data_IF_493105417386
#
_entry.id   IF_493105417386
#
_cell.length_a   1.000
_cell.length_b   1.000
_cell.length_c   1.000
_cell.angle_alpha   90.00
_cell.angle_beta   90.00
_cell.angle_gamma   90.00
#
_symmetry.space_group_name_H-M   'P 1'
#
loop_
_entity.id
_entity.type
_entity.pdbx_description
1 polymer ?
#
# COMPACT_ATOMS: atom_id res chain seq x y z
N UNK A 1 -17.65 33.44 -16.43
CA UNK A 1 -17.62 32.38 -16.47
C UNK A 1 -16.19 31.96 -16.22
N UNK A 2 -14.98 32.51 -16.09
CA UNK A 2 -13.44 32.47 -15.85
C UNK A 2 -13.48 31.91 -14.15
N UNK A 3 -14.65 32.25 -13.08
CA UNK A 3 -14.86 31.75 -11.30
C UNK A 3 -15.76 30.19 -11.43
N UNK A 4 -16.58 30.21 -12.77
CA UNK A 4 -17.07 28.74 -12.47
C UNK A 4 -16.39 27.80 -13.00
N UNK A 5 -14.93 27.87 -13.70
CA UNK A 5 -14.11 27.26 -13.96
C UNK A 5 -13.04 26.69 -13.02
N UNK A 6 -12.79 28.02 -12.32
CA UNK A 6 -11.55 27.99 -11.29
C UNK A 6 -12.40 26.91 -10.14
N UNK A 7 -13.54 27.17 -9.97
CA UNK A 7 -14.46 26.31 -9.22
C UNK A 7 -14.66 25.05 -9.71
N UNK A 8 -15.37 24.33 -10.68
CA UNK A 8 -15.10 23.10 -11.38
C UNK A 8 -13.29 22.66 -11.10
N UNK A 9 -12.58 23.33 -11.14
CA UNK A 9 -11.17 22.79 -10.78
C UNK A 9 -10.56 22.74 -9.72
N UNK A 10 -11.04 23.13 -8.72
CA UNK A 10 -11.28 23.21 -7.00
C UNK A 10 -12.10 22.19 -6.58
N UNK A 11 -12.99 21.58 -6.80
CA UNK A 11 -14.05 20.62 -6.97
C UNK A 11 -13.62 19.10 -7.19
N UNK A 12 -12.89 19.61 -8.35
CA UNK A 12 -12.20 17.96 -9.05
C UNK A 12 -11.12 17.86 -7.87
N UNK A 13 -10.49 18.54 -7.11
CA UNK A 13 -9.16 18.01 -6.49
C UNK A 13 -9.73 17.32 -5.08
N UNK A 14 -11.00 17.14 -4.78
CA UNK A 14 -11.48 16.50 -3.69
C UNK A 14 -12.04 14.61 -4.07
N UNK A 15 -11.57 14.30 -5.38
CA UNK A 15 -11.85 13.25 -6.01
C UNK A 15 -10.90 12.12 -5.60
N UNK A 16 -9.64 12.98 -5.39
CA UNK A 16 -8.57 12.21 -5.48
C UNK A 16 -8.10 11.64 -4.19
N UNK A 17 -9.35 11.56 -3.13
CA UNK A 17 -9.27 11.15 -1.75
C UNK A 17 -9.06 9.43 -1.65
N UNK A 18 -9.30 8.81 -2.65
CA UNK A 18 -8.99 7.60 -2.87
C UNK A 18 -8.20 6.81 -2.97
N UNK A 19 -6.54 7.49 -3.01
CA UNK A 19 -5.43 6.76 -3.74
C UNK A 19 -5.02 6.55 -1.96
N UNK A 20 -4.50 5.73 -1.97
CA UNK A 20 -4.46 4.61 -0.77
C UNK A 20 -2.83 5.04 -0.44
N UNK A 21 -2.99 4.58 0.90
CA UNK A 21 -1.49 4.81 1.85
C UNK A 21 -0.31 4.99 1.04
N UNK A 22 0.97 5.03 2.21
CA UNK A 22 2.10 5.83 2.14
C UNK A 22 1.80 7.17 2.12
N UNK A 23 2.03 8.14 0.97
CA UNK A 23 2.21 9.32 0.95
C UNK A 23 0.95 10.44 1.42
N UNK A 24 -0.41 9.88 1.25
CA UNK A 24 -1.47 10.47 1.66
C UNK A 24 -2.09 10.19 2.87
N UNK A 25 -1.64 10.70 3.69
CA UNK A 25 -2.30 10.12 5.20
C UNK A 25 -3.45 10.80 5.13
N UNK A 26 -4.28 9.71 5.99
CA UNK A 26 -6.00 10.10 6.15
C UNK A 26 -6.41 10.95 7.20
N UNK A 27 -7.48 12.06 6.22
CA UNK A 27 -8.44 13.02 6.97
C UNK A 27 -8.33 12.30 8.40
N UNK A 28 -8.43 13.78 9.22
CA UNK A 28 -8.33 13.46 10.87
C UNK A 28 -10.46 12.73 10.98
N UNK A 29 -10.02 12.02 12.18
CA UNK A 29 -11.25 11.10 12.55
C UNK A 29 -11.85 9.98 10.85
N UNK A 30 -11.18 9.82 9.97
CA UNK A 30 -11.42 8.94 8.99
C UNK A 30 -10.50 7.54 9.39
N UNK A 31 -10.55 7.01 8.67
CA UNK A 31 -9.96 5.15 8.60
C UNK A 31 -10.36 4.80 7.42
N UNK A 32 -8.87 3.69 7.17
CA UNK A 32 -8.90 2.64 6.19
C UNK A 32 -8.73 1.60 6.40
N UNK A 33 -9.00 0.16 6.19
CA UNK A 33 -8.73 -1.06 6.40
C UNK A 33 -8.80 -1.75 5.08
N UNK A 34 -7.73 -2.54 4.70
CA UNK A 34 -7.69 -3.59 3.77
C UNK A 34 -7.41 -4.86 4.16
N UNK A 35 -8.28 -5.65 3.88
CA UNK A 35 -7.71 -7.54 3.74
C UNK A 35 -7.29 -7.95 2.49
N UNK A 36 -6.35 -8.42 2.33
CA UNK A 36 -5.75 -9.60 1.17
C UNK A 36 -5.56 -10.76 1.27
N UNK A 37 -5.92 -11.45 0.29
CA UNK A 37 -5.72 -13.07 0.15
C UNK A 37 -4.83 -13.54 -1.59
N UNK A 38 -4.00 -14.21 -1.18
CA UNK A 38 -3.12 -14.72 -2.43
C UNK A 38 -2.98 -15.98 -2.67
N UNK A 39 -3.07 -16.47 -3.18
CA UNK A 39 -3.05 -18.03 -3.84
C UNK A 39 -2.03 -18.69 -4.95
N UNK A 40 -0.85 -19.07 -5.18
CA UNK A 40 -0.19 -19.49 -6.21
C UNK A 40 -0.90 -21.07 -6.74
N UNK A 41 -0.46 -21.41 -7.80
CA UNK A 41 -0.93 -22.85 -8.47
C UNK A 41 -0.29 -23.92 -7.29
N UNK A 42 0.89 -23.51 -6.94
CA UNK A 42 1.23 -24.26 -6.15
C UNK A 42 1.14 -24.74 -4.10
N UNK A 43 -0.10 -23.67 -4.24
CA UNK A 43 -0.76 -23.63 -3.03
C UNK A 43 -0.15 -22.98 -1.61
N UNK A 44 0.86 -22.43 -2.41
CA UNK A 44 1.37 -21.25 -1.15
C UNK A 44 0.14 -19.93 -1.23
N UNK A 45 0.49 -19.60 -0.15
CA UNK A 45 -1.01 -18.47 0.29
C UNK A 45 0.03 -17.27 1.09
N UNK A 46 -0.57 -16.18 0.64
CA UNK A 46 -0.33 -14.64 1.39
C UNK A 46 -1.75 -14.49 1.78
N UNK A 47 -1.33 -13.35 3.16
CA UNK A 47 -2.62 -12.86 3.64
C UNK A 47 -2.03 -11.55 4.39
N UNK A 48 -2.63 -10.54 3.94
CA UNK A 48 -2.45 -9.32 5.05
C UNK A 48 -3.89 -8.26 5.38
N UNK A 49 -3.58 -7.79 6.52
CA UNK A 49 -4.95 -7.12 7.10
C UNK A 49 -3.56 -5.51 7.45
N UNK A 50 -4.31 -4.56 6.93
CA UNK A 50 -3.70 -3.09 6.85
C UNK A 50 -5.08 -2.38 7.44
N UNK A 51 -4.44 -1.35 8.63
CA UNK A 51 -5.48 -0.65 9.30
C UNK A 51 -5.37 0.86 9.23
N UNK A 52 -5.49 2.05 8.57
CA UNK A 52 -5.12 3.11 9.20
C UNK A 52 -6.18 4.23 9.56
N UNK A 53 -5.73 4.77 10.53
CA UNK A 53 -6.74 5.85 11.07
C UNK A 53 -6.04 7.32 11.48
N UNK A 54 -6.70 8.41 11.53
CA UNK A 54 -6.28 9.73 10.85
C UNK A 54 -6.30 10.47 12.23
N UNK A 55 -5.28 10.06 12.78
CA UNK A 55 -5.37 11.27 14.06
C UNK A 55 -5.52 13.09 14.10
N UNK A 56 -4.95 13.31 13.29
CA UNK A 56 -4.91 14.84 12.49
C UNK A 56 -4.48 15.07 10.75
N UNK A 57 -4.52 16.04 10.65
CA UNK A 57 -4.63 16.39 8.98
C UNK A 57 -3.30 16.04 8.48
N UNK A 58 -2.10 15.95 9.21
CA UNK A 58 -0.44 15.06 9.51
C UNK A 58 -0.04 14.48 10.29
N UNK A 59 -1.03 13.36 10.85
CA UNK A 59 -0.93 12.17 11.30
C UNK A 59 -1.20 11.19 11.24
N UNK A 60 -1.25 10.10 10.87
CA UNK A 60 -1.96 8.96 10.68
C UNK A 60 -1.14 7.70 11.86
N UNK A 61 -1.94 7.00 12.28
CA UNK A 61 -1.65 5.58 13.00
C UNK A 61 -1.70 4.62 12.34
N UNK A 62 -0.99 3.86 12.09
CA UNK A 62 -1.57 2.70 11.72
C UNK A 62 -1.19 1.13 11.69
N UNK A 63 -1.85 -0.15 11.49
CA UNK A 63 -1.13 -1.45 11.73
C UNK A 63 -1.16 -2.37 10.19
N UNK A 64 0.16 -2.74 10.19
CA UNK A 64 -0.12 -3.70 8.93
C UNK A 64 0.66 -4.72 9.48
N UNK A 65 -0.53 -5.85 9.36
CA UNK A 65 0.08 -7.66 9.47
C UNK A 65 0.04 -8.53 7.96
N UNK A 66 1.43 -9.00 7.91
CA UNK A 66 1.13 -9.88 6.50
C UNK A 66 1.85 -11.42 7.26
N UNK A 67 0.92 -12.38 6.48
CA UNK A 67 2.17 -13.77 6.59
C UNK A 67 2.01 -14.83 5.41
N UNK A 68 2.93 -15.11 5.23
CA UNK A 68 3.58 -15.97 4.20
C UNK A 68 3.06 -17.74 4.58
N UNK A 69 2.77 -18.44 3.74
CA UNK A 69 2.46 -20.05 4.28
C UNK A 69 3.08 -20.66 2.68
N UNK A 70 4.08 -21.65 2.84
CA UNK A 70 4.49 -22.15 2.03
C UNK A 70 3.93 -23.62 1.32
N UNK A 71 3.75 -24.10 0.43
CA UNK A 71 3.80 -25.56 0.40
C UNK A 71 3.80 -26.40 1.40
N UNK A 72 5.08 -25.90 2.21
CA UNK A 72 5.21 -26.98 3.38
C UNK A 72 4.39 -26.60 4.43
N UNK A 73 3.53 -25.80 4.61
CA UNK A 73 3.08 -25.25 5.21
C UNK A 73 3.18 -24.29 6.67
N UNK A 74 5.45 -23.78 6.30
CA UNK A 74 5.65 -23.22 7.04
C UNK A 74 5.47 -21.80 7.10
N UNK A 75 4.64 -21.24 7.86
CA UNK A 75 4.30 -20.13 7.97
C UNK A 75 5.48 -18.68 8.49
N UNK A 76 5.26 -18.03 7.88
CA UNK A 76 6.28 -16.63 8.28
C UNK A 76 5.05 -15.66 7.96
N UNK A 77 5.56 -14.15 8.68
CA UNK A 77 4.89 -13.26 8.48
C UNK A 77 5.93 -11.81 9.06
N UNK A 78 5.24 -10.49 9.13
CA UNK A 78 6.14 -9.39 9.78
C UNK A 78 4.44 -8.53 10.12
N UNK A 79 4.41 -8.46 11.46
CA UNK A 79 3.42 -6.93 11.95
C UNK A 79 4.01 -6.20 12.40
N UNK A 80 3.35 -5.02 12.52
CA UNK A 80 4.10 -3.80 12.60
C UNK A 80 3.03 -2.38 12.77
N UNK A 81 3.03 -1.91 14.09
CA UNK A 81 2.08 -0.60 14.60
C UNK A 81 3.11 0.73 14.21
N UNK A 82 2.47 1.47 13.32
CA UNK A 82 3.43 2.58 12.99
C UNK A 82 2.98 3.85 12.96
N UNK A 83 3.59 5.13 13.46
CA UNK A 83 2.45 6.66 13.24
C UNK A 83 3.44 7.09 12.05
N UNK A 84 2.73 7.70 11.04
CA UNK A 84 2.96 8.01 9.86
C UNK A 84 2.88 9.88 9.67
N UNK A 85 3.64 10.91 9.66
CA UNK A 85 3.56 11.97 9.31
C UNK A 85 4.11 12.25 8.36
N UNK A 86 3.45 13.65 8.07
CA UNK A 86 3.73 14.46 6.29
C UNK A 86 4.63 15.39 6.73
N UNK A 87 5.62 15.25 5.61
CA UNK A 87 7.00 16.23 5.50
C UNK A 87 6.40 17.58 4.53
N UNK A 88 5.82 18.79 5.32
CA UNK A 88 5.34 19.43 4.58
C UNK A 88 4.30 20.31 4.86
N UNK A 89 3.93 21.03 3.20
CA UNK A 89 2.32 21.03 3.59
C UNK A 89 1.65 20.07 2.72
N UNK A 90 0.37 19.38 3.39
CA UNK A 90 -0.33 18.91 3.11
C UNK A 90 -1.41 19.38 1.94
N UNK A 91 -1.07 20.42 1.14
CA UNK A 91 -2.25 20.73 -0.10
C UNK A 91 -1.54 21.13 -1.01
N UNK A 92 -0.14 20.44 -1.25
CA UNK A 92 0.58 20.64 -2.63
C UNK A 92 0.29 19.61 -3.31
N UNK A 93 0.85 19.36 -4.98
CA UNK A 93 0.76 18.38 -5.89
C UNK A 93 1.45 17.03 -5.15
N UNK A 94 2.49 17.41 -4.52
CA UNK A 94 3.65 16.40 -4.42
C UNK A 94 2.99 16.22 -2.40
N UNK A 95 2.90 14.91 -2.38
CA UNK A 95 2.96 14.99 -1.03
C UNK A 95 3.76 14.07 -0.28
N UNK A 96 4.52 14.31 0.87
CA UNK A 96 5.54 13.55 1.29
C UNK A 96 5.21 12.85 2.77
N UNK A 97 5.91 12.04 3.40
CA UNK A 97 5.45 11.78 4.78
C UNK A 97 6.51 10.66 4.88
N UNK A 98 6.79 10.44 6.04
CA UNK A 98 7.91 9.80 6.84
C UNK A 98 6.87 8.75 7.90
N UNK A 99 7.09 7.48 8.29
CA UNK A 99 6.64 6.37 8.73
C UNK A 99 7.58 5.89 9.95
N UNK A 100 7.47 5.71 10.97
CA UNK A 100 8.28 4.97 11.81
C UNK A 100 7.18 3.82 12.46
N UNK A 101 7.79 2.60 12.51
CA UNK A 101 6.99 1.61 13.28
C UNK A 101 7.75 0.89 14.23
N UNK A 102 7.35 0.19 15.27
CA UNK A 102 7.28 -0.83 15.43
C UNK A 102 6.96 -2.37 15.79
N UNK A 103 7.56 -3.27 15.48
CA UNK A 103 6.96 -4.45 14.84
C UNK A 103 7.62 -6.13 15.23
N UNK A 104 7.22 -6.62 14.42
CA UNK A 104 7.94 -8.48 14.67
C UNK A 104 7.90 -8.85 13.57
N UNK A 105 8.94 -9.88 13.33
CA UNK A 105 8.65 -10.80 12.26
C UNK A 105 8.92 -12.18 12.50
N UNK A 106 8.56 -13.12 12.16
CA UNK A 106 7.87 -14.51 12.72
C UNK A 106 8.08 -15.24 11.56
N UNK A 107 8.71 -16.97 12.15
CA UNK A 107 9.10 -17.77 11.34
C UNK A 107 10.21 -18.73 11.70
N UNK A 108 10.66 -19.95 11.14
CA UNK A 108 10.94 -20.41 11.54
C UNK A 108 11.18 -20.92 13.02
N UNK A 109 9.95 -21.10 13.73
CA UNK A 109 10.04 -20.85 15.45
C UNK A 109 10.31 -19.61 15.86
N UNK A 110 11.10 -18.80 15.49
CA UNK A 110 11.63 -17.66 15.92
C UNK A 110 10.30 -16.47 16.10
N UNK A 111 10.48 -15.51 16.68
CA UNK A 111 9.60 -14.02 16.61
C UNK A 111 10.83 -13.21 17.38
N UNK A 112 10.97 -12.32 16.29
CA UNK A 112 11.98 -11.68 16.21
C UNK A 112 11.43 -9.71 16.17
N UNK A 113 11.62 -9.10 17.31
CA UNK A 113 11.42 -7.77 17.01
C UNK A 113 12.13 -7.17 16.33
N UNK A 114 11.55 -6.16 15.39
CA UNK A 114 11.45 -5.08 14.64
C UNK A 114 11.45 -3.50 14.77
N UNK A 115 12.21 -3.09 14.25
CA UNK A 115 11.87 -1.01 13.94
C UNK A 115 11.60 -0.97 12.23
N UNK A 116 10.84 -0.22 11.77
CA UNK A 116 10.37 -0.11 10.60
C UNK A 116 10.35 1.60 10.10
N UNK A 117 11.03 1.89 9.74
CA UNK A 117 11.27 3.45 8.58
C UNK A 117 10.69 3.58 7.36
N UNK A 118 10.03 4.31 7.24
CA UNK A 118 9.57 4.62 5.79
C UNK A 118 9.82 6.28 4.93
N UNK A 119 9.66 6.19 4.50
CA UNK A 119 10.36 7.28 3.23
C UNK A 119 8.66 7.29 2.21
N UNK A 120 7.55 8.19 1.85
CA UNK A 120 6.93 8.05 1.24
C UNK A 120 6.39 9.03 0.38
N UNK A 121 6.42 8.91 -1.19
CA UNK A 121 6.24 10.45 -1.99
C UNK A 121 5.24 9.72 -2.97
N UNK A 122 4.13 10.59 -3.38
CA UNK A 122 3.15 10.51 -3.92
C UNK A 122 2.35 11.92 -5.02
N UNK A 123 1.58 11.47 -5.74
CA UNK A 123 2.02 12.88 -7.01
C UNK A 123 0.20 12.20 -7.37
N UNK A 124 -0.49 13.16 -7.45
CA UNK A 124 -1.40 12.83 -8.62
C UNK A 124 -1.54 13.63 -10.35
N UNK A 125 -1.88 12.98 -11.20
CA UNK A 125 -1.85 13.22 -12.41
C UNK A 125 -3.15 13.71 -13.08
N UNK A 126 -2.73 14.01 -14.09
CA UNK A 126 -4.36 13.42 -15.28
C UNK A 126 -3.76 12.88 -16.61
N UNK A 127 -4.35 12.08 -16.94
CA UNK A 127 -3.73 11.28 -18.46
C UNK A 127 -4.95 11.17 -18.60
N UNK A 128 -4.94 11.97 -20.28
CA UNK A 128 -6.38 13.07 -21.10
C UNK A 128 -7.49 13.07 -20.16
N UNK A 129 -8.69 12.67 -20.17
CA UNK A 129 -9.50 12.82 -19.37
C UNK A 129 -9.75 11.76 -18.19
N UNK A 130 -8.74 11.08 -17.39
CA UNK A 130 -8.66 10.37 -16.64
C UNK A 130 -7.64 10.88 -15.83
N UNK A 131 -8.45 10.83 -14.45
CA UNK A 131 -7.30 11.06 -13.00
C UNK A 131 -6.68 9.90 -12.77
N UNK A 132 -5.69 9.86 -12.12
CA UNK A 132 -4.56 8.97 -11.80
C UNK A 132 -3.38 9.43 -10.66
N UNK A 133 -2.65 8.97 -9.90
CA UNK A 133 -1.96 9.35 -9.10
C UNK A 133 -0.73 7.76 -9.44
N UNK A 134 0.15 8.01 -8.54
CA UNK A 134 1.24 7.72 -8.42
C UNK A 134 1.97 7.65 -6.88
N UNK A 135 2.36 6.49 -6.46
CA UNK A 135 2.94 6.83 -5.09
C UNK A 135 4.20 5.27 -4.83
N UNK A 136 5.04 5.81 -3.92
CA UNK A 136 6.18 5.46 -4.16
C UNK A 136 6.94 5.50 -2.42
N UNK A 137 6.72 4.07 -1.81
CA UNK A 137 7.60 3.96 -0.40
C UNK A 137 9.03 3.29 -0.80
N UNK A 138 9.67 3.82 0.07
CA UNK A 138 11.04 3.13 0.45
C UNK A 138 11.33 2.58 1.86
N UNK A 139 11.47 1.95 2.49
CA UNK A 139 11.15 1.35 3.52
C UNK A 139 13.22 0.82 3.93
N UNK A 140 12.82 0.79 5.44
CA UNK A 140 13.93 0.31 5.97
C UNK A 140 13.33 -0.61 6.91
N UNK A 141 13.90 -2.07 7.28
CA UNK A 141 13.33 -3.13 8.25
C UNK A 141 14.49 -3.44 9.37
N UNK A 142 14.75 -2.89 10.54
CA UNK A 142 15.92 -3.49 11.28
C UNK A 142 15.51 -4.67 12.22
N UNK A 143 16.10 -5.28 12.54
CA UNK A 143 16.30 -6.63 12.80
C UNK A 143 16.89 -6.37 14.37
N UNK A 144 17.23 -6.14 15.52
CA UNK A 144 18.38 -5.80 16.49
C UNK A 144 19.09 -7.10 16.71
N UNK A 145 18.14 -8.41 16.91
CA UNK A 145 18.56 -9.03 17.73
C UNK A 145 19.62 -10.12 16.62
N UNK A 146 19.41 -10.33 15.27
CA UNK A 146 20.37 -11.07 14.87
C UNK A 146 20.92 -9.47 13.89
N UNK A 147 20.92 -8.73 14.20
CA UNK A 147 21.27 -7.49 13.53
C UNK A 147 21.12 -7.05 11.97
N UNK A 148 20.21 -8.03 11.36
CA UNK A 148 19.59 -8.48 9.76
C UNK A 148 18.87 -7.39 9.77
N UNK A 149 18.74 -6.66 8.51
CA UNK A 149 18.03 -5.89 7.91
C UNK A 149 17.24 -6.08 6.74
N UNK A 150 16.15 -5.87 6.27
CA UNK A 150 15.49 -5.92 4.89
C UNK A 150 15.20 -4.12 4.54
N UNK A 151 15.39 -3.98 3.22
CA UNK A 151 15.40 -2.55 2.79
C UNK A 151 14.04 -3.22 1.69
N UNK A 152 13.33 -2.22 1.47
CA UNK A 152 11.93 -2.38 0.40
C UNK A 152 12.10 -1.00 -0.70
N UNK A 153 11.37 -1.16 -1.80
CA UNK A 153 10.85 0.26 -2.48
C UNK A 153 9.73 -0.54 -3.01
N UNK A 154 8.84 -0.30 -2.89
CA UNK A 154 6.95 -0.41 -3.25
C UNK A 154 6.49 0.74 -4.34
N UNK A 155 6.77 0.48 -5.31
CA UNK A 155 5.56 2.00 -6.40
C UNK A 155 4.03 1.26 -6.99
N UNK A 156 3.55 2.41 -6.91
CA UNK A 156 1.88 2.28 -7.60
C UNK A 156 1.67 3.01 -7.95
N UNK A 157 1.03 2.88 -9.16
CA UNK A 157 0.26 3.69 -10.19
C UNK A 157 -0.94 3.22 -10.08
N UNK A 158 -2.31 4.06 -10.03
CA UNK A 158 -3.26 4.42 -10.05
C UNK A 158 -3.78 5.16 -11.56
N UNK A 159 -4.62 4.51 -11.77
CA UNK A 159 -5.69 4.94 -13.17
C UNK A 159 -7.06 4.70 -13.41
N UNK A 160 -7.99 5.91 -13.08
CA UNK A 160 -9.37 5.59 -13.03
C UNK A 160 -9.84 5.31 -14.84
N UNK A 161 -10.47 4.40 -14.36
CA UNK A 161 -10.92 4.11 -16.04
C UNK A 161 -12.61 4.65 -16.25
N UNK A 162 -13.23 4.43 -15.08
CA UNK A 162 -14.60 5.18 -15.40
C UNK A 162 -15.47 5.28 -13.97
N UNK A 163 -16.58 5.34 -14.05
CA UNK A 163 -17.11 5.83 -12.70
C UNK A 163 -17.29 4.64 -11.50
N UNK A 164 -16.78 3.85 -11.77
CA UNK A 164 -16.18 2.32 -10.34
C UNK A 164 -15.24 1.47 -10.85
N UNK A 165 -14.27 1.46 -11.60
CA UNK A 165 -13.03 1.15 -12.18
C UNK A 165 -11.82 1.73 -11.85
N UNK A 166 -11.21 1.47 -11.62
CA UNK A 166 -9.09 1.84 -11.32
C UNK A 166 -8.29 0.75 -11.47
N UNK A 167 -7.58 0.86 -12.68
CA UNK A 167 -6.63 0.32 -12.55
C UNK A 167 -5.01 0.51 -11.95
N UNK A 168 -4.86 -0.46 -11.42
CA UNK A 168 -3.57 -0.59 -10.18
C UNK A 168 -2.20 -1.23 -11.48
N UNK A 169 -1.21 -0.48 -10.92
CA UNK A 169 -0.21 -1.23 -11.12
C UNK A 169 0.86 -1.24 -10.18
N UNK A 170 0.93 -2.23 -9.46
CA UNK A 170 2.42 -2.57 -8.45
C UNK A 170 3.82 -2.83 -8.71
N UNK A 171 4.69 -2.35 -8.22
CA UNK A 171 6.20 -3.23 -8.59
C UNK A 171 6.42 -2.97 -6.81
N UNK A 172 7.09 -4.02 -6.61
CA UNK A 172 7.37 -4.56 -5.02
C UNK A 172 8.99 -4.55 -5.41
N UNK A 173 10.21 -4.39 -4.50
CA UNK A 173 11.62 -4.67 -4.78
C UNK A 173 11.95 -4.80 -2.97
N UNK A 174 12.41 -5.75 -2.65
CA UNK A 174 12.85 -5.79 -1.54
C UNK A 174 14.11 -6.77 -1.57
N UNK A 175 15.43 -6.48 -0.84
CA UNK A 175 16.45 -6.71 -0.03
C UNK A 175 16.48 -7.74 1.19
N UNK A 176 17.18 -8.73 0.86
CA UNK A 176 17.73 -9.22 2.32
C UNK A 176 18.70 -9.91 2.13
N UNK A 177 19.38 -10.38 3.12
CA UNK A 177 20.78 -11.48 3.03
C UNK A 177 21.23 -11.07 1.99
N UNK A 178 21.73 -10.24 1.10
CA UNK A 178 21.80 -10.32 -0.43
C UNK A 178 21.18 -11.00 -1.56
N UNK A 179 19.94 -11.43 -0.78
CA UNK A 179 18.90 -12.07 -1.77
C UNK A 179 17.98 -10.72 -2.42
N UNK A 180 17.25 -10.63 -3.45
CA UNK A 180 16.63 -9.66 -3.87
C UNK A 180 15.45 -10.47 -4.55
N UNK A 181 14.47 -10.01 -4.12
CA UNK A 181 12.83 -10.61 -4.34
C UNK A 181 12.56 -9.32 -5.16
N UNK A 182 11.75 -9.34 -6.10
CA UNK A 182 10.49 -8.26 -6.84
C UNK A 182 9.47 -9.06 -7.85
N UNK A 183 8.31 -7.96 -7.68
CA UNK A 183 7.01 -8.69 -8.38
C UNK A 183 6.63 -7.38 -8.65
N UNK A 184 5.79 -7.43 -10.14
CA UNK A 184 4.55 -6.89 -10.68
C UNK A 184 3.18 -6.86 -10.30
N UNK A 185 2.70 -6.38 -9.70
CA UNK A 185 1.32 -6.59 -9.59
C UNK A 185 0.34 -5.69 -10.34
N UNK A 186 -0.90 -6.20 -11.88
CA UNK A 186 -1.57 -5.30 -12.00
C UNK A 186 -2.85 -5.87 -11.49
N UNK A 187 -3.33 -4.77 -11.44
CA UNK A 187 -5.36 -5.31 -10.73
C UNK A 187 -5.83 -4.12 -11.19
N UNK A 188 -7.38 -5.07 -10.76
CA UNK A 188 -8.34 -3.63 -11.16
C UNK A 188 -8.89 -3.87 -9.67
N UNK A 189 -9.16 -2.56 -9.39
CA UNK A 189 -10.01 -2.33 -8.50
C UNK A 189 -11.55 -1.65 -8.67
N UNK A 190 -12.73 -2.04 -7.93
CA UNK A 190 -13.95 -2.06 -8.40
C UNK A 190 -14.93 -1.51 -7.12
N UNK A 191 -15.03 -0.18 -7.31
CA UNK A 191 -15.61 0.10 -6.31
C UNK A 191 -17.24 0.52 -6.39
N UNK A 192 -18.12 -0.39 -6.33
CA UNK A 192 -20.05 0.02 -6.19
C UNK A 192 -19.84 1.61 -5.92
N UNK A 193 -20.96 2.14 -6.81
CA UNK A 193 -21.31 3.19 -6.48
C UNK A 193 -21.67 3.80 -5.35
N UNK A 194 -21.38 4.84 -4.51
CA UNK A 194 -21.77 4.87 -3.56
C UNK A 194 -21.38 3.85 -2.37
N UNK A 195 -20.62 3.40 -2.65
CA UNK A 195 -20.21 1.84 -1.55
C UNK A 195 -18.76 2.49 -0.97
N UNK A 196 -19.15 1.88 0.41
CA UNK A 196 -17.89 2.32 1.56
C UNK A 196 -16.44 1.00 1.19
N UNK A 197 -17.28 0.59 0.13
CA UNK A 197 -16.16 -1.21 -0.04
C UNK A 197 -15.83 -1.06 -1.22
N UNK A 198 -14.56 -1.26 -1.51
CA UNK A 198 -13.73 -1.92 -2.98
C UNK A 198 -13.37 -3.33 -2.83
N UNK A 199 -13.17 -3.64 -3.98
CA UNK A 199 -12.79 -5.38 -4.13
C UNK A 199 -11.69 -5.18 -5.20
N UNK A 200 -10.88 -5.64 -4.76
CA UNK A 200 -9.47 -4.94 -5.55
C UNK A 200 -9.03 -6.90 -6.45
N UNK A 201 -8.94 -7.07 -7.26
CA UNK A 201 -8.88 -8.21 -8.54
C UNK A 201 -7.52 -8.06 -8.74
N UNK A 202 -6.40 -9.26 -8.34
CA UNK A 202 -4.91 -8.87 -9.34
C UNK A 202 -4.12 -10.60 -9.63
N UNK A 203 -3.10 -10.12 -9.71
CA UNK A 203 -2.53 -10.83 -9.51
C UNK A 203 -1.06 -10.75 -10.15
N UNK A 204 -0.07 -10.90 -8.80
CA UNK A 204 1.22 -11.03 -8.24
C UNK A 204 2.40 -11.61 -9.42
N UNK A 205 3.19 -11.44 -9.73
CA UNK A 205 4.00 -11.98 -11.00
C UNK A 205 5.49 -11.59 -10.24
N UNK A 206 6.22 -12.61 -9.72
CA UNK A 206 7.33 -11.96 -9.41
C UNK A 206 8.82 -12.26 -10.72
N UNK A 207 9.41 -11.43 -10.51
CA UNK A 207 10.51 -11.06 -11.34
C UNK A 207 11.40 -12.71 -11.91
N UNK A 208 11.78 -12.86 -10.88
CA UNK A 208 12.71 -14.02 -11.16
C UNK A 208 12.28 -15.56 -11.01
N UNK A 209 10.82 -15.44 -10.60
CA UNK A 209 10.50 -16.84 -10.06
C UNK A 209 8.50 -16.43 -10.53
N UNK A 210 8.95 -16.85 -12.11
CA UNK A 210 7.35 -16.32 -13.03
C UNK A 210 6.35 -17.86 -12.80
N UNK A 211 6.81 -18.86 -12.27
CA UNK A 211 5.99 -20.10 -12.40
C UNK A 211 5.18 -19.88 -10.68
N UNK A 212 5.47 -18.87 -9.95
CA UNK A 212 4.80 -18.51 -8.59
C UNK A 212 4.38 -16.90 -8.88
N UNK A 213 3.48 -16.91 -9.71
CA UNK A 213 2.53 -15.99 -10.33
C UNK A 213 1.39 -16.53 -9.57
N UNK A 214 0.84 -15.57 -8.64
CA UNK A 214 -0.34 -15.84 -7.58
C UNK A 214 -1.56 -14.85 -8.17
N UNK A 215 -2.89 -15.50 -7.48
CA UNK A 215 -3.50 -14.99 -7.65
C UNK A 215 -4.56 -14.01 -6.27
N UNK A 216 -4.58 -12.69 -6.86
CA UNK A 216 -4.59 -11.99 -5.46
C UNK A 216 -5.91 -11.14 -5.50
N UNK A 217 -6.69 -11.21 -4.53
CA UNK A 217 -8.13 -10.56 -3.86
C UNK A 217 -7.98 -9.48 -2.90
N UNK A 218 -8.57 -8.90 -2.44
CA UNK A 218 -8.53 -8.11 -1.68
C UNK A 218 -9.83 -6.99 -1.09
N UNK A 219 -10.21 -6.66 -0.33
CA UNK A 219 -11.31 -6.24 0.23
C UNK A 219 -10.84 -4.90 0.70
N UNK A 220 -11.35 -3.58 0.67
CA UNK A 220 -11.02 -2.25 1.11
C UNK A 220 -12.04 -1.68 1.30
N UNK A 221 -12.00 -0.75 2.81
CA UNK A 221 -12.72 -0.43 3.37
C UNK A 221 -12.52 1.07 3.98
N UNK A 222 -13.29 2.24 3.58
CA UNK A 222 -13.18 3.46 4.06
C UNK A 222 -14.26 4.02 5.12
N UNK A 223 -13.82 4.04 6.28
CA UNK A 223 -15.02 4.63 7.49
C UNK A 223 -14.58 6.04 7.96
#
# INVERSE_FOLDING_TARGET
MRVLFAVSLMVWQFLASNAQAGAWLREKGTGFASLSFGATEFSETTNALYVEYGLSNKTTIGLDISSFTNAQNVRNGFGNLFIRRAIGPTDRPSKWAYELGIGGLWGNERQLPSVKTTLSWGRGFQLRARDGWINMDAAYVYEPTLGSHITKFDATLGLHFGGITTGLLEVTHSSQNDDTFGAVEPSVLIRPKDGKFSIKLGAQIPFDEGDKAALKLGVWHSF
#
